data_IF_835585459627
#
_entry.id   IF_835585459627
#
_cell.length_a   1.000
_cell.length_b   1.000
_cell.length_c   1.000
_cell.angle_alpha   90.00
_cell.angle_beta   90.00
_cell.angle_gamma   90.00
#
_symmetry.space_group_name_H-M   'P 1'
#
loop_
_entity.id
_entity.type
_entity.pdbx_description
1 polymer ?
#
# COMPACT_ATOMS: atom_id res chain seq x y z
N UNK A 1 -2.50 -19.25 15.89
CA UNK A 1 -3.62 -18.09 15.28
C UNK A 1 -3.70 -17.14 16.10
N UNK A 2 -3.76 -15.78 15.89
CA UNK A 2 -3.89 -14.79 16.92
C UNK A 2 -4.99 -14.67 17.49
N UNK A 3 -5.53 -14.56 18.66
CA UNK A 3 -6.69 -14.43 19.22
C UNK A 3 -6.91 -12.73 18.13
N UNK A 4 -8.17 -13.12 17.72
CA UNK A 4 -9.13 -11.82 16.97
C UNK A 4 -9.24 -11.87 15.28
N UNK A 5 -8.38 -13.34 14.35
CA UNK A 5 -7.93 -13.30 13.41
C UNK A 5 -9.27 -13.95 12.65
N UNK A 6 -10.07 -13.57 11.72
CA UNK A 6 -11.19 -14.46 10.83
C UNK A 6 -10.53 -14.87 9.65
N UNK A 7 -11.54 -15.86 8.65
CA UNK A 7 -11.47 -16.03 7.68
C UNK A 7 -11.68 -15.05 6.59
N UNK A 8 -10.63 -15.31 5.21
CA UNK A 8 -9.69 -15.84 5.15
C UNK A 8 -8.53 -15.23 5.27
N UNK A 9 -8.59 -13.61 5.04
CA UNK A 9 -7.55 -13.04 4.85
C UNK A 9 -7.78 -11.44 5.56
N UNK A 10 -8.74 -11.20 6.56
CA UNK A 10 -9.26 -10.37 7.29
C UNK A 10 -8.11 -10.61 9.31
N UNK A 11 -6.89 -10.88 9.14
CA UNK A 11 -6.63 -10.86 10.76
C UNK A 11 -7.37 -9.91 11.75
N UNK A 12 -7.83 -9.37 11.66
CA UNK A 12 -8.81 -8.86 13.00
C UNK A 12 -10.24 -8.47 12.77
N UNK A 13 -10.77 -9.45 13.83
CA UNK A 13 -12.24 -8.95 14.48
C UNK A 13 -12.39 -7.85 14.88
N UNK A 14 -12.45 -6.77 14.35
CA UNK A 14 -12.34 -5.29 15.60
C UNK A 14 -13.01 -4.02 14.43
N UNK A 15 -13.87 -3.93 15.08
CA UNK A 15 -14.76 -2.41 14.20
C UNK A 15 -13.67 -1.45 13.61
N UNK A 16 -12.32 -1.13 14.12
CA UNK A 16 -11.31 -0.48 13.68
C UNK A 16 -10.88 -1.08 11.92
N UNK A 17 -10.82 -2.13 12.56
CA UNK A 17 -10.27 -2.97 11.21
C UNK A 17 -10.59 -4.11 9.98
N UNK A 18 -12.03 -4.57 10.48
CA UNK A 18 -12.53 -5.48 10.30
C UNK A 18 -13.20 -4.88 8.63
N UNK A 19 -12.43 -5.86 7.97
CA UNK A 19 -12.83 -5.50 6.40
C UNK A 19 -12.33 -4.54 5.73
N UNK A 20 -11.17 -4.28 6.21
CA UNK A 20 -10.25 -2.63 5.55
C UNK A 20 -9.19 -3.59 5.06
N UNK A 21 -8.29 -4.37 5.59
CA UNK A 21 -7.11 -4.47 4.78
C UNK A 21 -6.94 -6.55 4.88
N UNK A 22 -6.04 -6.60 4.18
CA UNK A 22 -5.92 -7.52 3.74
C UNK A 22 -4.01 -7.22 3.99
N UNK A 23 -3.00 -8.19 4.88
CA UNK A 23 -1.39 -8.21 5.52
C UNK A 23 -0.96 -9.38 4.70
N UNK A 24 -0.97 -9.77 3.67
CA UNK A 24 -0.65 -10.86 3.34
C UNK A 24 0.99 -10.79 3.49
N UNK A 25 1.67 -9.92 2.46
CA UNK A 25 3.00 -9.78 2.43
C UNK A 25 3.38 -8.67 3.34
N UNK A 26 3.02 -8.09 4.13
CA UNK A 26 3.32 -7.02 5.42
C UNK A 26 2.78 -7.63 6.70
N UNK A 27 2.96 -8.95 6.66
CA UNK A 27 3.19 -9.47 8.29
C UNK A 27 2.03 -9.56 9.45
N UNK A 28 1.13 -10.50 8.82
CA UNK A 28 -0.21 -10.46 9.94
C UNK A 28 -0.06 -12.43 9.54
N UNK A 29 0.42 -12.91 8.56
CA UNK A 29 0.10 -13.89 8.22
C UNK A 29 1.89 -15.18 8.90
N UNK A 30 1.58 -15.84 9.51
CA UNK A 30 2.79 -16.35 10.17
C UNK A 30 3.83 -17.07 8.92
N UNK A 31 3.44 -16.97 7.58
CA UNK A 31 4.09 -17.06 5.85
C UNK A 31 3.73 -15.95 4.94
N UNK A 32 4.62 -15.31 4.59
CA UNK A 32 4.46 -14.23 3.23
C UNK A 32 4.66 -14.89 1.77
N UNK A 33 4.74 -16.23 2.25
CA UNK A 33 5.05 -17.31 0.89
C UNK A 33 4.14 -16.83 -0.68
N UNK A 34 4.84 -16.29 -1.77
CA UNK A 34 4.56 -16.12 -2.90
C UNK A 34 3.48 -16.85 -3.40
N UNK A 35 3.74 -18.27 -3.20
CA UNK A 35 3.46 -19.71 -3.53
C UNK A 35 1.81 -19.35 -3.05
N UNK A 36 1.70 -19.15 -2.19
CA UNK A 36 0.40 -19.37 -1.36
C UNK A 36 -0.65 -17.62 -1.37
N UNK A 37 0.28 -17.24 -1.77
CA UNK A 37 -0.75 -15.79 -2.17
C UNK A 37 -1.96 -15.85 -3.27
N UNK A 38 -2.35 -16.94 -4.34
CA UNK A 38 -3.43 -16.62 -4.88
C UNK A 38 -4.55 -18.01 -4.09
N UNK A 39 -4.20 -18.71 -3.22
CA UNK A 39 -4.96 -19.45 -2.75
C UNK A 39 -5.66 -17.91 -1.76
N UNK A 40 -5.73 -17.02 -1.78
CA UNK A 40 -6.09 -15.87 -1.28
C UNK A 40 -7.45 -15.18 -1.47
N UNK A 41 -7.73 -15.67 -2.97
CA UNK A 41 -9.31 -15.27 -3.69
C UNK A 41 -9.85 -16.21 -4.09
N UNK A 42 -11.20 -15.69 -4.52
CA UNK A 42 -12.26 -16.45 -4.66
C UNK A 42 -11.95 -17.70 -5.83
N UNK A 43 -12.86 -18.92 -5.50
CA UNK A 43 -12.09 -20.14 -6.21
C UNK A 43 -12.55 -19.68 -7.82
N UNK A 44 -12.25 -20.52 -8.50
CA UNK A 44 -12.71 -20.76 -9.80
C UNK A 44 -14.22 -20.59 -10.25
N UNK A 45 -14.74 -21.28 -9.08
CA UNK A 45 -16.40 -20.99 -9.50
C UNK A 45 -17.21 -20.10 -9.27
N UNK A 46 -16.67 -19.45 -8.63
CA UNK A 46 -17.00 -17.91 -8.10
C UNK A 46 -16.42 -17.15 -9.43
N UNK A 47 -15.52 -16.77 -10.28
CA UNK A 47 -15.18 -16.45 -11.42
C UNK A 47 -16.05 -17.19 -12.17
N UNK A 48 -16.59 -17.67 -12.71
CA UNK A 48 -17.60 -19.12 -13.39
C UNK A 48 -18.64 -18.03 -13.24
N UNK A 49 -19.43 -18.33 -12.04
CA UNK A 49 -20.43 -17.83 -11.92
C UNK A 49 -20.80 -16.27 -12.05
N UNK A 50 -19.73 -15.17 -12.21
CA UNK A 50 -19.83 -13.83 -12.31
C UNK A 50 -20.16 -14.37 -13.94
N UNK A 51 -18.72 -14.39 -14.26
CA UNK A 51 -18.75 -14.20 -16.06
C UNK A 51 -19.53 -14.79 -16.74
N UNK A 52 -19.95 -16.11 -16.40
CA UNK A 52 -21.21 -16.69 -17.28
C UNK A 52 -22.28 -17.00 -16.69
N UNK A 53 -23.04 -16.66 -15.73
CA UNK A 53 -23.76 -16.80 -15.43
C UNK A 53 -24.73 -15.37 -15.36
N UNK A 54 -23.69 -14.38 -14.38
CA UNK A 54 -24.15 -13.25 -14.07
C UNK A 54 -23.80 -11.88 -15.33
N UNK A 55 -23.01 -12.19 -16.06
CA UNK A 55 -22.43 -11.85 -17.54
C UNK A 55 -21.71 -10.38 -16.97
N UNK A 56 -21.07 -10.26 -15.96
CA UNK A 56 -20.03 -9.69 -15.27
C UNK A 56 -19.07 -9.44 -15.29
N UNK A 57 -17.99 -8.79 -15.26
CA UNK A 57 -16.81 -8.84 -15.12
C UNK A 57 -16.26 -9.05 -13.77
N UNK A 58 -15.37 -10.22 -13.44
CA UNK A 58 -14.47 -10.95 -12.44
C UNK A 58 -13.05 -10.49 -12.43
N UNK A 59 -13.11 -9.61 -11.49
CA UNK A 59 -11.53 -9.10 -10.83
C UNK A 59 -11.61 -9.89 -9.21
N UNK A 60 -10.42 -9.93 -8.70
CA UNK A 60 -9.89 -9.61 -7.55
C UNK A 60 -8.83 -8.84 -7.32
N UNK A 61 -8.75 -8.42 -6.08
CA UNK A 61 -8.02 -7.37 -5.84
C UNK A 61 -7.35 -7.86 -4.06
N UNK A 62 -6.29 -6.77 -3.87
CA UNK A 62 -6.00 -6.83 -2.49
C UNK A 62 -5.70 -5.18 -2.10
N UNK A 63 -6.14 -5.15 -0.97
CA UNK A 63 -5.68 -3.96 -0.54
C UNK A 63 -4.87 -3.78 1.07
N UNK A 64 -3.71 -3.35 1.14
CA UNK A 64 -3.14 -3.27 1.65
C UNK A 64 -1.93 -2.15 1.48
N UNK A 65 -2.60 -1.00 3.09
CA UNK A 65 -1.67 0.45 3.19
C UNK A 65 -0.43 0.46 3.34
N UNK A 66 0.24 -1.05 3.64
CA UNK A 66 1.71 -1.38 4.17
C UNK A 66 2.49 -1.53 3.15
N UNK A 67 1.55 -2.13 1.77
CA UNK A 67 2.67 -2.70 0.66
C UNK A 67 3.37 -1.96 0.52
N UNK A 68 2.95 -0.46 0.01
CA UNK A 68 3.43 0.40 -0.64
C UNK A 68 5.24 0.99 0.23
N UNK A 69 5.14 1.21 1.45
CA UNK A 69 6.14 1.06 2.21
C UNK A 69 7.03 0.00 2.65
N UNK A 70 6.42 -1.40 2.46
CA UNK A 70 7.01 -2.35 2.58
C UNK A 70 8.59 -2.61 1.74
N UNK A 71 9.92 -2.76 1.72
CA UNK A 71 10.36 -2.67 1.24
C UNK A 71 10.85 -4.40 0.50
N UNK A 72 9.94 -5.48 0.99
CA UNK A 72 10.22 -6.56 0.45
C UNK A 72 8.80 -6.78 -0.20
N UNK A 73 7.81 -6.64 -0.16
CA UNK A 73 6.69 -6.65 -0.76
C UNK A 73 6.90 -6.39 -2.41
N UNK A 74 7.46 -5.47 -3.11
CA UNK A 74 7.74 -5.32 -4.45
C UNK A 74 7.97 -6.70 -5.01
N UNK A 75 9.18 -7.53 -4.35
CA UNK A 75 10.37 -8.57 -4.74
C UNK A 75 8.60 -9.69 -4.95
N UNK A 76 8.20 -9.77 -3.38
CA UNK A 76 7.41 -10.77 -3.03
C UNK A 76 5.77 -11.14 -4.09
N UNK A 77 5.29 -9.73 -4.18
CA UNK A 77 4.32 -9.15 -5.35
C UNK A 77 4.80 -9.45 -6.75
N UNK A 78 6.21 -8.91 -7.38
CA UNK A 78 6.41 -9.50 -8.65
C UNK A 78 6.85 -10.87 -9.15
N UNK A 79 7.30 -12.05 -7.76
CA UNK A 79 7.59 -13.06 -7.82
C UNK A 79 6.20 -14.14 -8.35
N UNK A 80 5.02 -13.60 -7.25
CA UNK A 80 3.86 -14.31 -7.39
C UNK A 80 3.21 -14.39 -9.36
N UNK A 81 4.06 -13.03 -9.61
CA UNK A 81 3.48 -12.77 -11.24
C UNK A 81 4.39 -13.38 -12.38
N UNK A 82 5.42 -13.99 -11.62
CA UNK A 82 6.69 -14.15 -12.19
C UNK A 82 6.11 -15.12 -13.90
N UNK A 83 6.68 -14.75 -14.64
CA UNK A 83 5.78 -15.31 -16.10
C UNK A 83 4.54 -15.04 -16.88
N UNK A 84 3.69 -14.34 -15.51
CA UNK A 84 2.32 -13.48 -16.44
C UNK A 84 2.65 -11.93 -16.49
N UNK A 85 1.73 -11.13 -17.21
CA UNK A 85 1.30 -10.03 -16.81
C UNK A 85 1.61 -9.14 -15.39
N UNK A 86 2.34 -8.52 -15.20
CA UNK A 86 2.36 -7.74 -13.91
C UNK A 86 0.49 -7.32 -13.27
N UNK A 87 0.55 -7.45 -11.93
CA UNK A 87 -0.70 -6.82 -11.79
C UNK A 87 -0.65 -5.59 -12.33
N UNK A 88 -2.10 -5.09 -11.48
CA UNK A 88 -2.59 -3.54 -11.72
C UNK A 88 -2.57 -3.14 -10.23
N UNK A 89 -1.49 -2.20 -9.91
CA UNK A 89 -1.32 -1.65 -8.56
C UNK A 89 -1.52 -0.37 -8.56
N UNK A 90 -2.23 0.12 -7.65
CA UNK A 90 -2.31 1.20 -7.62
C UNK A 90 -2.54 1.71 -5.93
N UNK A 91 -1.36 2.92 -6.04
CA UNK A 91 -1.35 3.47 -5.10
C UNK A 91 -1.94 4.91 -4.44
N UNK A 92 -2.71 4.94 -3.51
CA UNK A 92 -3.08 6.15 -2.94
C UNK A 92 -2.20 7.00 -2.24
N UNK A 93 -1.99 8.27 -2.28
CA UNK A 93 -1.13 8.99 -1.49
C UNK A 93 -1.87 10.43 -1.06
N UNK A 94 -1.66 10.84 -0.27
CA UNK A 94 -2.00 11.98 0.41
C UNK A 94 -0.93 13.01 0.33
N UNK A 95 -0.81 14.29 1.56
CA UNK A 95 0.20 15.35 1.84
C UNK A 95 0.67 14.13 3.14
N UNK A 96 2.18 14.26 2.39
CA UNK A 96 2.98 13.56 3.40
C UNK A 96 3.22 13.96 4.79
N UNK A 97 2.63 15.00 5.27
CA UNK A 97 2.83 15.50 6.53
C UNK A 97 1.39 15.10 6.99
N UNK A 98 0.15 15.05 6.81
CA UNK A 98 -0.77 14.44 7.33
C UNK A 98 -1.05 13.21 7.20
N UNK A 99 0.16 12.41 6.10
CA UNK A 99 0.02 11.27 6.43
C UNK A 99 0.91 10.93 7.43
N UNK A 100 2.16 11.54 7.56
CA UNK A 100 2.75 10.99 9.04
C UNK A 100 2.01 11.18 10.24
N UNK A 101 1.35 12.27 10.43
CA UNK A 101 0.49 12.51 11.77
C UNK A 101 -0.79 11.90 11.83
N UNK A 102 -1.33 10.86 10.49
CA UNK A 102 -2.53 10.23 10.65
C UNK A 102 -2.10 9.04 11.05
N UNK A 103 -0.71 8.33 10.81
CA UNK A 103 -0.06 7.37 10.84
C UNK A 103 0.62 7.15 12.36
N UNK A 104 0.82 8.06 12.79
CA UNK A 104 1.27 8.11 13.85
C UNK A 104 0.08 8.01 15.29
N UNK A 105 -0.65 8.91 14.87
CA UNK A 105 -2.31 9.13 15.82
C UNK A 105 -2.44 7.17 15.71
N UNK A 106 -2.81 6.96 14.25
CA UNK A 106 -3.15 5.49 14.39
C UNK A 106 -2.54 4.27 15.32
N UNK A 107 -1.47 4.34 15.27
CA UNK A 107 -0.04 3.55 15.92
C UNK A 107 -0.16 3.74 17.65
N UNK A 108 -0.51 5.28 17.83
CA UNK A 108 -1.06 5.47 19.60
C UNK A 108 -2.35 5.12 19.68
N UNK A 109 -3.44 5.03 18.70
CA UNK A 109 -4.85 4.37 19.12
C UNK A 109 -4.32 2.61 19.26
N UNK A 110 -3.65 2.50 18.16
CA UNK A 110 -3.51 0.55 17.96
C UNK A 110 -3.17 0.34 19.41
N UNK A 111 -2.47 0.74 20.24
CA UNK A 111 -2.09 -0.06 21.48
C UNK A 111 -2.92 -0.23 22.30
N UNK A 112 -4.09 0.81 22.46
CA UNK A 112 -5.41 0.90 22.80
C UNK A 112 -6.33 -0.62 22.98
N UNK A 113 -6.64 -0.53 21.23
CA UNK A 113 -7.18 -1.62 20.78
C UNK A 113 -6.54 -2.86 20.86
N UNK A 114 -5.19 -2.68 20.66
CA UNK A 114 -4.34 -4.30 21.08
C UNK A 114 -4.66 -4.75 21.76
N UNK A 115 -4.39 -4.24 23.34
CA UNK A 115 -4.84 -4.24 25.01
C UNK A 115 -6.20 -5.09 24.26
N UNK A 116 -7.09 -4.35 24.30
CA UNK A 116 -8.70 -5.05 24.24
C UNK A 116 -9.71 -6.00 23.66
N UNK A 117 -8.10 -6.55 23.02
CA UNK A 117 -8.41 -8.00 21.86
C UNK A 117 -7.63 -9.33 22.62
N UNK A 118 -7.15 -8.81 23.95
CA UNK A 118 -6.04 -9.89 24.76
C UNK A 118 -4.92 -10.20 24.07
N UNK A 119 -4.46 -8.95 22.98
CA UNK A 119 -2.72 -9.19 23.13
C UNK A 119 -2.10 -9.01 24.37
N UNK A 120 -1.55 -10.22 24.31
CA UNK A 120 -0.65 -11.16 25.75
C UNK A 120 0.71 -9.77 26.15
N UNK A 121 0.99 -9.89 26.66
CA UNK A 121 2.51 -9.15 27.18
C UNK A 121 3.55 -9.68 26.33
N UNK A 122 3.47 -11.14 25.67
CA UNK A 122 4.34 -11.03 24.29
C UNK A 122 4.65 -10.42 23.39
N UNK A 123 3.40 -9.44 23.10
CA UNK A 123 3.05 -9.11 22.18
C UNK A 123 3.42 -7.27 22.23
N UNK A 124 3.30 -7.07 23.74
CA UNK A 124 3.18 -5.88 24.35
C UNK A 124 4.93 -5.55 24.38
N UNK A 125 5.17 -6.66 24.71
CA UNK A 125 6.90 -6.07 24.89
C UNK A 125 7.96 -6.13 24.04
N UNK A 126 7.41 -6.43 22.88
CA UNK A 126 7.83 -6.62 21.97
C UNK A 126 8.36 -5.09 21.12
N UNK A 127 6.57 -4.08 21.78
CA UNK A 127 6.85 -2.57 21.76
C UNK A 127 7.24 -2.19 22.99
N UNK A 128 7.13 -2.31 23.73
CA UNK A 128 7.35 -1.76 25.41
C UNK A 128 8.67 -1.85 25.78
N UNK A 129 9.86 -2.32 25.49
CA UNK A 129 11.38 -1.91 25.27
C UNK A 129 12.11 -0.83 24.92
N UNK A 130 11.57 -0.82 23.33
CA UNK A 130 12.31 0.10 22.45
C UNK A 130 11.22 0.99 21.64
N UNK A 131 10.38 0.75 22.16
CA UNK A 131 9.06 1.56 21.20
C UNK A 131 8.40 2.95 22.32
N UNK A 132 9.25 4.13 22.35
CA UNK A 132 8.49 4.78 23.70
C UNK A 132 8.55 6.68 22.76
N UNK A 133 7.86 6.41 21.84
CA UNK A 133 8.32 7.68 21.33
C UNK A 133 6.49 8.67 21.41
N UNK A 134 7.44 9.70 22.33
CA UNK A 134 6.14 10.43 22.81
C UNK A 134 5.65 11.51 22.12
N UNK A 135 6.61 12.11 21.15
CA UNK A 135 6.01 12.57 20.28
C UNK A 135 6.85 12.71 18.88
N UNK A 136 5.94 12.98 18.25
CA UNK A 136 5.67 12.91 16.64
C UNK A 136 7.27 13.00 15.93
N UNK A 137 7.73 13.70 16.57
CA UNK A 137 9.52 14.10 16.21
C UNK A 137 10.66 13.03 16.87
N UNK A 138 9.94 12.59 18.11
CA UNK A 138 11.08 11.11 18.81
C UNK A 138 10.64 10.10 17.86
N UNK A 139 9.78 9.95 16.47
CA UNK A 139 9.17 8.93 16.35
C UNK A 139 10.05 9.33 14.56
N UNK A 140 9.84 10.12 14.01
CA UNK A 140 10.66 10.59 13.15
C UNK A 140 12.13 10.65 13.35
N UNK A 141 12.99 10.86 14.69
CA UNK A 141 14.56 10.82 14.21
C UNK A 141 14.39 9.39 14.64
N UNK A 142 13.23 8.53 15.03
CA UNK A 142 13.76 6.62 15.26
C UNK A 142 13.91 6.33 14.19
N UNK A 143 12.63 6.64 13.26
CA UNK A 143 12.70 6.47 11.59
C UNK A 143 13.97 6.47 11.19
N UNK A 144 14.55 7.78 11.34
CA UNK A 144 15.59 8.14 10.34
C UNK A 144 17.17 7.30 10.70
N UNK A 145 16.92 6.80 12.01
CA UNK A 145 18.00 6.20 12.88
C UNK A 145 18.63 5.32 11.90
N UNK A 146 20.05 5.43 11.92
CA UNK A 146 21.02 4.55 11.20
C UNK A 146 20.56 2.93 10.88
N UNK A 147 20.35 2.19 12.44
CA UNK A 147 19.92 1.31 12.66
C UNK A 147 18.11 0.54 11.82
N UNK A 148 17.37 1.77 12.11
CA UNK A 148 16.34 1.68 11.36
C UNK A 148 16.20 1.48 9.83
N UNK A 149 17.53 2.24 9.21
CA UNK A 149 18.08 2.47 7.60
C UNK A 149 18.92 0.93 7.77
N UNK A 150 19.31 0.57 8.26
CA UNK A 150 19.95 -0.73 7.98
C UNK A 150 19.26 -1.81 8.11
N UNK A 151 18.11 -1.98 8.75
CA UNK A 151 17.14 -2.92 9.09
C UNK A 151 16.49 -2.97 8.15
N UNK A 152 16.35 -1.67 7.39
CA UNK A 152 15.48 -1.86 6.05
C UNK A 152 15.82 -2.49 5.03
N UNK A 153 17.03 -1.82 4.73
CA UNK A 153 18.23 -2.32 3.59
C UNK A 153 18.06 -4.02 4.11
N UNK A 154 18.42 -4.37 4.83
CA UNK A 154 18.64 -5.57 5.34
C UNK A 154 17.61 -6.61 4.94
N UNK A 155 16.21 -6.34 4.52
CA UNK A 155 15.05 -6.64 4.67
C UNK A 155 15.11 -6.72 2.95
N UNK A 156 15.54 -5.44 2.78
CA UNK A 156 15.07 -5.40 0.36
C UNK A 156 15.91 -6.19 0.01
N UNK A 157 17.93 -5.87 0.60
CA UNK A 157 18.82 -6.98 0.39
C UNK A 157 18.20 -8.59 0.79
N UNK A 158 17.27 -8.71 1.78
CA UNK A 158 17.73 -10.17 2.12
C UNK A 158 16.57 -11.08 0.68
N UNK A 159 15.69 -10.24 0.22
CA UNK A 159 14.41 -10.76 -0.78
C UNK A 159 14.91 -10.57 -2.30
N UNK A 160 15.87 -9.50 -2.50
CA UNK A 160 16.62 -9.48 -3.65
C UNK A 160 17.53 -10.51 -3.73
N UNK A 161 18.01 -10.77 -2.64
CA UNK A 161 19.51 -11.96 -2.90
C UNK A 161 18.73 -13.40 -2.68
N UNK A 162 17.35 -13.58 -2.54
CA UNK A 162 17.07 -14.99 -1.93
C UNK A 162 16.99 -16.00 -3.74
N UNK A 163 16.67 -16.90 -3.73
CA UNK A 163 16.58 -17.66 -5.08
C UNK A 163 14.89 -18.04 -4.57
N UNK A 164 14.22 -18.84 -5.59
CA UNK A 164 13.06 -19.13 -5.57
C UNK A 164 12.84 -19.83 -4.49
N UNK A 165 13.33 -20.91 -4.06
CA UNK A 165 12.69 -21.90 -2.81
C UNK A 165 13.04 -21.42 -1.29
N UNK A 166 13.57 -20.14 -1.36
CA UNK A 166 14.09 -19.76 -0.20
C UNK A 166 12.65 -18.38 -0.14
N UNK A 167 12.45 -17.30 -1.37
CA UNK A 167 11.20 -16.24 -0.89
C UNK A 167 10.21 -17.65 -0.40
N UNK A 168 9.65 -18.65 -0.80
CA UNK A 168 8.20 -19.57 -0.59
C UNK A 168 8.43 -20.04 0.98
N UNK A 169 9.67 -20.13 1.11
CA UNK A 169 10.19 -20.17 3.16
C UNK A 169 10.31 -18.30 3.93
N UNK A 170 10.29 -17.19 2.80
CA UNK A 170 10.28 -16.30 3.81
C UNK A 170 9.51 -16.04 4.90
N UNK A 171 10.10 -15.25 5.85
CA UNK A 171 9.24 -14.47 7.14
C UNK A 171 9.82 -13.02 7.00
N UNK A 172 8.76 -12.35 7.24
CA UNK A 172 9.03 -10.94 7.52
C UNK A 172 9.73 -11.02 9.08
N UNK A 173 11.09 -10.29 9.52
CA UNK A 173 11.80 -10.06 10.60
C UNK A 173 10.85 -9.40 11.67
N UNK A 174 10.82 -10.21 12.64
CA UNK A 174 9.98 -9.41 14.18
C UNK A 174 9.74 -8.21 13.62
N UNK A 175 10.92 -7.37 13.42
CA UNK A 175 10.60 -5.85 13.17
C UNK A 175 10.05 -5.09 11.73
N UNK A 176 9.77 -6.24 11.15
CA UNK A 176 9.82 -5.27 9.75
C UNK A 176 7.93 -5.88 9.84
N UNK A 177 7.21 -6.35 11.01
CA UNK A 177 5.89 -6.91 11.10
C UNK A 177 4.77 -5.54 11.56
N UNK A 178 4.00 -5.47 10.63
CA UNK A 178 3.55 -3.86 11.14
C UNK A 178 2.39 -4.16 12.09
N UNK A 179 2.14 -5.01 12.66
CA UNK A 179 1.37 -5.18 13.83
C UNK A 179 1.36 -6.34 14.64
N UNK A 180 1.74 -6.69 15.91
CA UNK A 180 1.89 -5.50 16.83
C UNK A 180 3.03 -4.81 16.70
N UNK A 181 3.91 -4.93 15.63
CA UNK A 181 5.34 -4.58 16.27
C UNK A 181 5.37 -3.21 15.16
N UNK A 182 4.72 -2.80 14.34
CA UNK A 182 4.33 -1.30 14.26
C UNK A 182 5.27 -0.88 13.33
N UNK A 183 5.02 -0.54 11.87
CA UNK A 183 6.21 0.32 10.91
C UNK A 183 6.01 1.65 11.38
N UNK A 184 6.39 1.75 12.65
CA UNK A 184 6.42 3.42 13.93
C UNK A 184 8.05 3.44 12.84
N UNK A 185 8.97 2.55 13.04
CA UNK A 185 10.09 2.54 12.28
C UNK A 185 10.06 3.55 10.74
N UNK A 186 8.83 3.53 10.55
CA UNK A 186 8.10 3.88 9.16
C UNK A 186 7.53 5.13 8.90
N UNK A 187 7.62 6.25 10.43
CA UNK A 187 6.89 7.60 10.02
C UNK A 187 7.61 8.59 9.09
N UNK A 188 8.61 7.87 9.01
CA UNK A 188 9.76 9.20 8.04
C UNK A 188 9.19 8.75 6.55
N UNK A 189 8.96 7.48 6.39
CA UNK A 189 9.01 6.70 5.14
C UNK A 189 7.06 6.68 4.65
N UNK A 190 6.57 6.47 5.78
CA UNK A 190 4.89 6.55 5.07
C UNK A 190 4.63 7.86 3.96
N UNK A 191 5.40 8.88 4.43
CA UNK A 191 4.89 10.33 3.29
C UNK A 191 6.36 10.27 2.30
N UNK A 192 7.18 9.28 2.04
CA UNK A 192 8.25 9.22 1.26
C UNK A 192 7.75 7.87 0.00
N UNK A 193 6.46 8.99 -0.60
CA UNK A 193 5.63 8.04 -1.54
C UNK A 193 6.85 7.82 -3.04
N UNK A 194 7.30 8.58 -3.28
CA UNK A 194 8.50 8.72 -4.43
C UNK A 194 9.90 7.54 -4.07
N UNK A 195 10.01 7.51 -3.30
CA UNK A 195 11.05 6.54 -3.27
C UNK A 195 10.39 5.31 -3.20
N UNK A 196 9.24 5.10 -2.66
CA UNK A 196 8.51 3.69 -2.35
C UNK A 196 7.99 3.38 -3.74
N UNK A 197 7.49 4.38 -4.53
CA UNK A 197 7.39 4.08 -5.77
C UNK A 197 7.96 3.94 -6.52
N UNK A 198 9.36 4.64 -6.43
CA UNK A 198 10.80 4.55 -7.42
C UNK A 198 11.07 2.75 -7.03
N UNK A 199 10.99 2.34 -5.84
CA UNK A 199 11.20 1.04 -5.24
C UNK A 199 10.22 -0.04 -6.21
N UNK A 200 9.38 0.52 -6.64
CA UNK A 200 7.91 -0.40 -6.71
C UNK A 200 8.50 -1.05 -8.54
N UNK A 201 8.66 0.37 -8.74
CA UNK A 201 8.71 0.48 -10.45
C UNK A 201 10.29 0.06 -11.20
N UNK A 202 11.16 -0.18 -10.13
CA UNK A 202 12.53 -0.63 -10.49
C UNK A 202 12.34 -2.17 -10.64
N UNK A 203 11.86 -2.23 -9.37
CA UNK A 203 11.48 -4.28 -8.72
C UNK A 203 10.78 -4.54 -10.21
N UNK A 204 9.90 -4.08 -10.83
CA UNK A 204 8.64 -4.42 -11.61
C UNK A 204 9.32 -4.40 -12.97
N UNK A 205 10.19 -3.34 -13.29
CA UNK A 205 10.97 -2.99 -14.42
C UNK A 205 12.01 -4.38 -14.89
N UNK A 206 12.59 -4.56 -13.81
CA UNK A 206 13.62 -5.47 -13.48
C UNK A 206 12.95 -6.93 -14.07
N UNK A 207 11.77 -7.39 -13.72
CA UNK A 207 11.27 -8.86 -13.72
C UNK A 207 10.44 -8.90 -14.84
N UNK A 208 9.88 -7.73 -15.32
CA UNK A 208 8.62 -7.47 -16.36
C UNK A 208 8.99 -6.68 -17.27
N UNK A 209 9.89 -5.84 -17.19
CA UNK A 209 10.15 -4.89 -18.70
C UNK A 209 11.11 -5.26 -19.56
N UNK A 210 11.25 -7.07 -19.54
CA UNK A 210 11.78 -7.71 -20.98
C UNK A 210 13.33 -6.96 -21.66
N UNK A 211 14.68 -6.36 -20.80
CA UNK A 211 15.69 -6.66 -21.37
C UNK A 211 15.62 -4.94 -22.69
N UNK A 212 14.96 -4.14 -21.50
CA UNK A 212 15.32 -2.53 -22.11
C UNK A 212 16.07 -2.11 -21.77
N UNK A 213 17.80 -2.15 -22.47
CA UNK A 213 18.97 -1.29 -22.42
C UNK A 213 18.21 -0.22 -21.85
N UNK A 214 19.01 0.29 -20.65
CA UNK A 214 19.25 1.65 -20.13
C UNK A 214 19.52 2.54 -21.18
N UNK A 215 18.84 3.74 -21.69
CA UNK A 215 19.35 4.98 -22.91
C UNK A 215 19.68 5.71 -21.76
N UNK A 216 21.00 6.02 -21.84
CA UNK A 216 21.34 7.23 -21.22
C UNK A 216 20.64 8.19 -20.83
N UNK A 217 20.59 9.09 -19.73
CA UNK A 217 20.70 10.30 -19.65
C UNK A 217 19.11 10.97 -19.87
N UNK A 218 18.04 10.69 -20.43
CA UNK A 218 17.12 11.08 -20.31
C UNK A 218 15.84 10.39 -19.98
N UNK A 219 15.01 11.67 -19.09
CA UNK A 219 13.50 11.02 -18.38
C UNK A 219 12.81 10.23 -18.70
N UNK A 220 13.24 9.42 -17.91
CA UNK A 220 12.58 7.54 -17.62
C UNK A 220 10.98 7.50 -18.93
N UNK A 221 11.12 6.94 -20.00
CA UNK A 221 10.33 6.80 -20.92
C UNK A 221 10.01 5.49 -20.98
N UNK A 222 9.50 4.74 -19.92
CA UNK A 222 9.43 3.25 -19.29
C UNK A 222 8.51 3.12 -18.80
N UNK A 223 7.87 2.04 -19.17
CA UNK A 223 6.72 1.33 -18.58
C UNK A 223 6.40 1.55 -17.52
N UNK A 224 5.22 2.24 -16.87
CA UNK A 224 4.83 2.53 -15.47
C UNK A 224 4.34 1.14 -14.94
N UNK A 225 4.55 0.79 -14.10
CA UNK A 225 3.92 -0.53 -13.32
C UNK A 225 2.86 0.17 -12.26
N UNK A 226 3.37 1.46 -11.94
CA UNK A 226 2.21 1.74 -10.43
C UNK A 226 1.42 2.93 -10.93
N UNK A 227 0.11 2.80 -10.26
CA UNK A 227 -0.85 4.08 -10.68
C UNK A 227 -0.53 5.00 -9.65
N UNK A 228 -0.04 5.73 -9.44
CA UNK A 228 -0.43 6.97 -8.17
C UNK A 228 -1.77 7.80 -8.18
N UNK A 229 -2.29 7.75 -7.22
CA UNK A 229 -3.89 8.36 -7.45
C UNK A 229 -3.58 9.28 -5.70
N UNK A 230 -3.67 10.50 -5.88
CA UNK A 230 -3.92 11.06 -4.91
C UNK A 230 -5.32 10.94 -3.98
N UNK A 231 -5.54 11.49 -2.63
CA UNK A 231 -7.19 10.71 -1.87
C UNK A 231 -8.00 11.89 -2.13
N UNK A 232 -7.24 12.90 -2.59
CA UNK A 232 -7.89 14.87 -2.44
C UNK A 232 -9.04 14.54 -3.74
N UNK A 233 -8.32 13.88 -5.08
CA UNK A 233 -8.80 13.59 -5.96
C UNK A 233 -9.87 12.64 -5.97
N UNK A 234 -10.04 11.55 -4.98
CA UNK A 234 -11.46 10.92 -5.15
C UNK A 234 -12.27 11.45 -4.91
N UNK A 235 -12.25 13.05 -4.64
CA UNK A 235 -13.35 13.55 -3.82
C UNK A 235 -13.58 14.56 -5.58
N UNK A 236 -12.83 14.52 -6.58
CA UNK A 236 -13.31 15.54 -7.70
C UNK A 236 -13.98 14.26 -8.35
N UNK A 237 -14.78 14.88 -9.26
CA UNK A 237 -15.73 13.93 -10.07
C UNK A 237 -14.71 13.83 -11.16
N UNK A 238 -14.27 14.68 -11.88
CA UNK A 238 -13.30 14.50 -13.44
C UNK A 238 -12.53 13.29 -13.09
N UNK A 239 -11.72 13.46 -11.86
CA UNK A 239 -10.20 13.15 -11.99
C UNK A 239 -10.58 11.48 -11.18
N UNK A 240 -11.67 11.39 -10.77
CA UNK A 240 -12.09 9.68 -10.13
C UNK A 240 -13.02 9.23 -11.53
N UNK A 241 -13.13 10.20 -12.67
CA UNK A 241 -14.03 9.30 -13.75
C UNK A 241 -12.66 9.26 -14.39
N UNK A 242 -11.85 9.73 -14.66
CA UNK A 242 -10.65 9.75 -15.17
C UNK A 242 -9.53 8.73 -14.92
N UNK A 243 -9.37 8.47 -13.46
CA UNK A 243 -8.87 7.32 -12.50
C UNK A 243 -9.57 5.96 -13.04
N UNK A 244 -10.72 6.18 -13.12
CA UNK A 244 -11.65 5.01 -13.23
C UNK A 244 -11.52 4.26 -14.46
N UNK A 245 -11.70 4.92 -15.69
CA UNK A 245 -11.07 4.73 -16.57
C UNK A 245 -9.92 4.31 -17.12
N UNK A 246 -8.64 4.86 -16.78
CA UNK A 246 -7.66 4.74 -16.76
C UNK A 246 -7.48 3.02 -16.38
N UNK A 247 -7.67 2.55 -15.31
CA UNK A 247 -7.73 1.15 -14.66
C UNK A 247 -8.38 0.27 -15.34
N UNK A 248 -9.59 0.63 -16.08
CA UNK A 248 -10.72 -0.19 -16.75
C UNK A 248 -9.65 -0.31 -18.43
N UNK A 249 -9.08 0.19 -18.69
CA UNK A 249 -8.54 0.49 -20.01
C UNK A 249 -7.19 -0.71 -19.44
N UNK A 250 -6.11 -0.48 -18.13
CA UNK A 250 -5.53 -1.27 -17.99
C UNK A 250 -5.39 -3.02 -17.64
N UNK A 251 -6.86 -3.05 -17.23
CA UNK A 251 -7.36 -4.39 -16.63
C UNK A 251 -8.07 -5.04 -18.18
N UNK A 252 -7.92 -4.00 -19.25
CA UNK A 252 -8.20 -4.82 -20.85
C UNK A 252 -9.92 -5.33 -20.24
N UNK A 253 -10.72 -4.53 -20.01
CA UNK A 253 -12.16 -5.11 -19.13
C UNK A 253 -12.65 -5.60 -20.35
N UNK A 254 -12.50 -5.24 -21.79
CA UNK A 254 -12.95 -5.64 -22.78
C UNK A 254 -12.08 -5.28 -24.13
N UNK A 255 -12.28 -6.27 -25.07
CA UNK A 255 -11.24 -6.16 -26.42
C UNK A 255 -11.95 -5.50 -27.83
N UNK A 256 -13.44 -5.44 -27.61
CA UNK A 256 -14.54 -5.12 -27.96
C UNK A 256 -13.99 -3.23 -27.39
N UNK A 257 -14.09 -2.59 -28.66
CA UNK A 257 -14.51 -1.18 -28.31
C UNK A 257 -15.56 -0.28 -27.72
N UNK A 258 -16.78 -0.85 -28.37
CA UNK A 258 -17.61 -0.76 -28.54
C UNK A 258 -18.11 -0.81 -27.04
N UNK A 259 -17.82 -2.45 -25.94
CA UNK A 259 -18.28 -2.91 -24.97
C UNK A 259 -17.13 -2.06 -23.68
N UNK A 260 -16.04 -1.15 -23.94
CA UNK A 260 -15.49 -0.84 -23.58
C UNK A 260 -16.00 1.01 -23.75
N UNK A 261 -16.22 1.61 -24.48
CA UNK A 261 -16.96 2.62 -25.08
C UNK A 261 -18.71 2.64 -23.54
N UNK A 262 -19.31 1.90 -23.75
CA UNK A 262 -20.49 1.48 -22.88
C UNK A 262 -19.65 1.06 -21.46
N UNK A 263 -18.63 0.60 -20.96
CA UNK A 263 -18.18 0.69 -19.77
C UNK A 263 -17.66 1.62 -19.00
N UNK A 264 -17.35 2.61 -20.03
CA UNK A 264 -17.07 4.32 -19.63
C UNK A 264 -18.14 5.18 -19.22
N UNK A 265 -19.20 4.92 -20.04
CA UNK A 265 -20.25 5.21 -19.70
C UNK A 265 -20.88 4.69 -18.35
N UNK A 266 -20.82 3.54 -18.03
CA UNK A 266 -21.21 2.73 -17.04
C UNK A 266 -20.68 3.65 -15.58
N UNK A 267 -19.29 4.08 -15.81
CA UNK A 267 -18.19 4.77 -14.64
C UNK A 267 -19.12 5.81 -14.87
N UNK A 268 -19.12 6.40 -15.71
CA UNK A 268 -19.41 8.20 -15.59
C UNK A 268 -20.73 8.26 -14.72
N UNK A 269 -21.69 7.36 -14.91
CA UNK A 269 -22.94 7.59 -14.12
C UNK A 269 -22.73 6.90 -12.32
N UNK A 270 -21.73 6.32 -12.71
CA UNK A 270 -21.27 5.33 -10.96
C UNK A 270 -20.90 6.38 -10.29
N UNK A 271 -20.21 7.39 -10.98
CA UNK A 271 -19.27 8.50 -10.61
C UNK A 271 -19.79 9.48 -9.91
N UNK A 272 -21.03 10.16 -11.17
CA UNK A 272 -22.20 11.02 -10.62
C UNK A 272 -22.81 10.52 -8.98
N UNK A 273 -23.56 9.39 -9.34
CA UNK A 273 -24.23 8.45 -8.59
C UNK A 273 -23.85 8.73 -6.61
N UNK A 274 -22.79 8.45 -6.87
CA UNK A 274 -21.73 7.97 -5.51
C UNK A 274 -21.48 9.47 -4.98
N UNK A 275 -21.03 10.26 -5.67
CA UNK A 275 -20.35 11.86 -5.31
C UNK A 275 -21.45 12.23 -4.84
N UNK A 276 -22.38 12.52 -5.72
CA UNK A 276 -23.92 13.14 -5.64
C UNK A 276 -24.65 12.57 -3.93
N UNK A 277 -24.42 11.42 -3.45
CA UNK A 277 -24.80 10.80 -2.41
C UNK A 277 -23.90 11.23 -1.49
N UNK A 278 -23.31 12.40 -1.03
CA UNK A 278 -22.26 13.17 0.29
C UNK A 278 -21.51 11.75 0.46
N UNK A 279 -20.65 10.80 -0.23
CA UNK A 279 -19.99 10.14 0.97
C UNK A 279 -19.13 10.64 0.32
N UNK A 280 -18.44 11.88 1.58
CA UNK A 280 -16.83 12.24 1.84
C UNK A 280 -16.04 11.12 2.19
N UNK A 281 -15.32 10.39 1.37
CA UNK A 281 -15.04 9.41 1.22
C UNK A 281 -13.44 8.97 1.81
N UNK A 282 -13.26 11.06 2.40
CA UNK A 282 -11.95 10.66 3.59
C UNK A 282 -12.14 12.10 3.88
N UNK A 283 -12.55 12.39 5.26
CA UNK A 283 -11.81 13.72 5.60
C UNK A 283 -10.79 14.00 6.50
N UNK A 284 -9.88 12.93 6.36
CA UNK A 284 -9.07 12.31 6.98
C UNK A 284 -9.50 12.29 8.57
N UNK A 285 -8.57 11.57 9.16
CA UNK A 285 -8.24 11.84 10.90
C UNK A 285 -8.15 13.65 11.26
N UNK A 286 -9.42 14.64 11.31
CA UNK A 286 -9.67 15.69 11.39
C UNK A 286 -8.58 16.13 12.61
N UNK A 287 -7.40 16.70 12.54
CA UNK A 287 -6.92 18.11 13.27
C UNK A 287 -5.32 17.31 13.62
N UNK A 288 -4.45 18.30 13.44
CA UNK A 288 -3.33 18.29 14.41
C UNK A 288 -3.05 18.58 15.43
N UNK A 289 -4.34 18.03 16.39
CA UNK A 289 -4.66 17.96 17.64
C UNK A 289 -3.50 16.94 18.41
N UNK A 290 -2.83 17.63 19.40
CA UNK A 290 -2.04 16.51 20.05
C UNK A 290 -0.34 16.84 19.22
N UNK A 291 -0.38 17.40 18.07
CA UNK A 291 0.91 17.76 17.71
C UNK A 291 1.86 19.15 17.99
N UNK A 292 2.85 19.41 18.03
CA UNK A 292 3.14 20.28 18.24
C UNK A 292 4.04 21.35 17.39
N UNK A 293 3.84 22.60 16.96
CA UNK A 293 4.60 22.87 16.46
C UNK A 293 5.64 23.24 15.60
N UNK A 294 6.52 22.76 16.22
CA UNK A 294 8.09 21.95 15.81
C UNK A 294 7.98 20.66 15.76
N UNK A 295 7.02 20.02 16.17
CA UNK A 295 6.97 18.74 15.39
C UNK A 295 6.50 19.06 14.04
N UNK A 296 5.53 19.58 13.92
CA UNK A 296 5.04 20.11 12.24
C UNK A 296 5.64 21.02 11.08
N UNK A 297 6.86 21.52 12.00
CA UNK A 297 7.82 22.54 10.96
C UNK A 297 9.27 21.13 10.69
N UNK A 298 8.98 20.07 11.50
CA UNK A 298 10.33 19.41 11.40
C UNK A 298 9.58 18.34 10.16
N UNK A 299 8.40 17.97 10.32
CA UNK A 299 8.12 16.99 9.71
C UNK A 299 8.04 17.89 8.33
N UNK A 300 7.25 19.29 8.01
CA UNK A 300 7.61 19.92 6.73
C UNK A 300 9.09 19.67 6.16
N UNK A 301 9.87 19.97 7.06
CA UNK A 301 10.93 20.28 6.70
C UNK A 301 11.60 18.19 5.49
N UNK A 302 11.09 17.46 6.56
CA UNK A 302 11.63 16.27 6.30
C UNK A 302 11.29 15.82 4.42
N UNK A 303 9.83 16.11 4.85
CA UNK A 303 9.01 15.71 3.65
C UNK A 303 8.77 17.06 2.33
N UNK A 304 10.27 17.98 2.47
CA UNK A 304 10.13 18.98 1.30
C UNK A 304 11.01 18.59 0.32
N UNK A 305 9.80 18.95 -1.28
CA UNK A 305 10.64 18.82 -2.54
C UNK A 305 9.61 17.27 -2.67
N UNK A 306 8.85 16.41 -1.27
CA UNK A 306 8.02 15.16 -2.01
C UNK A 306 7.01 14.97 -2.98
N UNK A 307 6.25 16.04 -2.76
CA UNK A 307 5.33 16.32 -4.06
C UNK A 307 6.02 16.08 -5.35
N UNK A 308 7.23 17.28 -5.60
CA UNK A 308 7.60 17.60 -6.88
C UNK A 308 8.51 16.36 -7.53
N UNK A 309 8.90 15.37 -6.32
CA UNK A 309 9.69 14.34 -6.71
C UNK A 309 8.99 12.90 -6.88
N UNK A 310 7.38 12.79 -6.49
CA UNK A 310 6.33 12.07 -6.61
C UNK A 310 5.82 12.20 -7.84
N UNK A 311 5.86 13.38 -8.59
CA UNK A 311 4.96 14.02 -9.46
C UNK A 311 5.57 13.54 -11.33
N UNK A 312 7.43 13.57 -10.63
CA UNK A 312 8.53 13.22 -11.53
C UNK A 312 8.23 11.53 -11.77
N UNK A 313 8.50 10.79 -10.47
CA UNK A 313 8.51 9.37 -10.95
C UNK A 313 7.05 8.98 -11.14
N UNK A 314 6.15 9.47 -10.76
CA UNK A 314 4.52 9.42 -11.28
C UNK A 314 4.07 9.63 -12.32
N UNK A 315 4.98 10.72 -12.97
CA UNK A 315 4.78 11.42 -14.61
C UNK A 315 3.46 11.73 -14.71
N UNK A 316 3.09 12.31 -13.65
CA UNK A 316 1.66 13.23 -13.26
C UNK A 316 2.08 14.50 -12.32
N UNK A 317 1.29 15.77 -12.41
CA UNK A 317 0.86 16.67 -11.63
C UNK A 317 -0.06 15.58 -10.22
N UNK A 318 0.34 16.44 -9.39
CA UNK A 318 -0.29 15.53 -7.96
C UNK A 318 -0.71 16.67 -7.22
N UNK A 319 -1.96 16.87 -6.71
CA UNK A 319 -3.12 17.41 -5.99
C UNK A 319 -3.03 17.52 -4.53
N UNK A 320 -2.13 17.67 -3.70
CA UNK A 320 -1.98 17.13 -2.44
C UNK A 320 -2.95 18.35 -1.49
#
# INVERSE_FOLDING_TARGET
MLPGCMKPFCPWKHPELDGKETFYFSGHYATTSPKYYRMCFPLKLTRFFHAKILGRPFFTFDGCAQYLTSPATPVLMADVFRGEEPPVVISMVRDPVEQAVSWWKYERAAMGWGRSMGLTSRNVKLRTKEYWSKTIGEALRFSNSPLTEATYVAAEGTVKRMDKGKLDAFRLPDWAITWPNGQLTGIGRNGMFSRNVGRWEETFGRIFGGTTKPMGGGAYRGKRYIDVVCLKELNDKVALKALLKRIARRLRLHEDRLKCEAMELDLDFYVERELDRGVRRNRGAGGSEGVSPADLILLKKHFEGEKERLERVSGRQIIF
#
